data_IF_346280932425
#
_entry.id   IF_346280932425
#
_cell.length_a   1.000
_cell.length_b   1.000
_cell.length_c   1.000
_cell.angle_alpha   90.00
_cell.angle_beta   90.00
_cell.angle_gamma   90.00
#
_symmetry.space_group_name_H-M   'P 1'
#
loop_
_entity.id
_entity.type
_entity.pdbx_description
1 polymer ?
#
# COMPACT_ATOMS: atom_id res chain seq x y z
N UNK A 1 -10.42 1.83 23.12
CA UNK A 1 -11.38 1.53 22.77
C UNK A 1 -11.30 0.99 21.26
N UNK A 2 -11.08 -0.11 20.33
CA UNK A 2 -11.08 -0.04 18.74
C UNK A 2 -12.59 0.72 18.67
N UNK A 3 -12.58 1.64 17.32
CA UNK A 3 -14.44 1.70 16.62
C UNK A 3 -14.25 0.52 15.99
N UNK A 4 -15.99 0.13 16.10
CA UNK A 4 -16.86 -1.07 15.08
C UNK A 4 -16.15 -0.77 13.89
N UNK A 5 -16.40 -1.62 13.16
CA UNK A 5 -16.20 -1.33 11.92
C UNK A 5 -17.35 -1.24 11.22
N UNK A 6 -18.56 -1.76 11.76
CA UNK A 6 -20.15 -0.95 11.34
C UNK A 6 -19.91 0.65 11.66
N UNK A 7 -19.36 0.98 12.17
CA UNK A 7 -19.34 2.41 12.51
C UNK A 7 -18.56 3.34 11.22
N UNK A 8 -17.17 2.79 10.62
CA UNK A 8 -16.38 2.82 9.78
C UNK A 8 -16.96 2.85 8.54
N UNK A 9 -17.88 2.07 8.13
CA UNK A 9 -18.33 1.73 7.32
C UNK A 9 -19.38 2.84 7.19
N UNK A 10 -19.94 3.11 7.60
CA UNK A 10 -21.59 3.91 7.79
C UNK A 10 -20.81 5.30 7.22
N UNK A 11 -19.99 5.52 7.94
CA UNK A 11 -19.19 7.05 7.99
C UNK A 11 -18.79 7.23 6.64
N UNK A 12 -17.74 6.15 5.75
CA UNK A 12 -17.28 5.66 5.04
C UNK A 12 -18.87 6.52 3.65
N UNK A 13 -19.64 5.44 3.79
CA UNK A 13 -21.17 5.34 2.87
C UNK A 13 -21.73 7.09 2.87
N UNK A 14 -21.50 7.44 4.06
CA UNK A 14 -21.73 9.03 4.14
C UNK A 14 -20.94 9.98 3.43
N UNK A 15 -19.94 9.95 3.36
CA UNK A 15 -19.05 10.73 2.55
C UNK A 15 -18.75 10.17 1.31
N UNK A 16 -19.25 9.21 0.64
CA UNK A 16 -19.17 8.89 -0.46
C UNK A 16 -20.50 7.96 -1.58
N UNK A 17 -21.02 8.56 -0.56
CA UNK A 17 -22.55 8.44 -1.38
C UNK A 17 -23.56 7.07 -1.80
N UNK A 18 -23.19 6.72 -0.15
CA UNK A 18 -24.12 5.30 -0.13
C UNK A 18 -23.03 4.06 -0.24
N UNK A 19 -23.62 3.03 0.36
CA UNK A 19 -22.99 1.43 -0.09
C UNK A 19 -22.46 1.02 -1.12
N UNK A 20 -23.34 1.62 -2.64
CA UNK A 20 -22.87 1.21 -3.80
C UNK A 20 -21.64 1.80 -4.22
N UNK A 21 -21.01 3.08 -3.98
CA UNK A 21 -20.00 4.25 -3.94
C UNK A 21 -19.02 3.53 -3.58
N UNK A 22 -19.21 3.44 -2.14
CA UNK A 22 -18.24 2.31 -1.32
C UNK A 22 -17.77 1.26 -1.60
N UNK A 23 -18.05 0.54 -2.09
CA UNK A 23 -18.21 -0.88 -2.98
C UNK A 23 -17.44 -0.80 -4.12
N UNK A 24 -18.00 0.05 -4.58
CA UNK A 24 -17.29 0.13 -5.87
C UNK A 24 -15.61 1.14 -5.84
N UNK A 25 -15.31 1.71 -4.66
CA UNK A 25 -13.75 1.82 -4.58
C UNK A 25 -12.95 0.50 -3.70
N UNK A 26 -13.59 0.02 -4.03
CA UNK A 26 -13.10 -1.21 -2.89
C UNK A 26 -12.20 -2.67 -4.36
N UNK A 27 -11.18 -2.55 -4.13
CA UNK A 27 -10.43 -3.58 -4.55
C UNK A 27 -11.19 -5.34 -4.44
N UNK A 28 -10.83 -5.56 -5.29
CA UNK A 28 -11.24 -7.17 -5.03
C UNK A 28 -9.58 -8.13 -4.90
N UNK A 29 -9.35 -8.61 -4.25
CA UNK A 29 -7.92 -9.39 -3.35
C UNK A 29 -7.93 -10.53 -4.45
N UNK A 30 -6.47 -10.74 -4.72
CA UNK A 30 -6.13 -11.52 -5.62
C UNK A 30 -6.04 -13.52 -4.87
N UNK A 31 -6.52 -13.93 -5.71
CA UNK A 31 -7.11 -15.29 -5.37
C UNK A 31 -5.42 -16.06 -4.37
N UNK A 32 -5.44 -16.72 -3.30
CA UNK A 32 -4.38 -17.35 -2.63
C UNK A 32 -3.34 -18.26 -3.73
N UNK A 33 -3.67 -18.47 -4.29
CA UNK A 33 -2.36 -19.30 -5.73
C UNK A 33 -1.73 -17.85 -6.72
N UNK A 34 -2.41 -16.73 -6.81
CA UNK A 34 -2.10 -15.54 -7.72
C UNK A 34 -1.20 -14.77 -6.52
N UNK A 35 -1.56 -14.54 -5.22
CA UNK A 35 -0.70 -14.17 -3.72
C UNK A 35 0.93 -15.00 -3.59
N UNK A 36 0.61 -16.21 -4.10
CA UNK A 36 1.82 -17.34 -3.94
C UNK A 36 2.75 -17.37 -5.03
N UNK A 37 2.47 -16.56 -5.94
CA UNK A 37 3.02 -15.77 -7.83
C UNK A 37 3.72 -14.74 -7.06
N UNK A 38 3.60 -14.13 -6.44
CA UNK A 38 4.30 -12.64 -6.23
C UNK A 38 5.53 -13.20 -5.58
N UNK A 39 6.71 -12.25 -6.47
CA UNK A 39 7.55 -12.64 -5.47
C UNK A 39 8.25 -11.64 -4.52
N UNK A 40 9.14 -12.01 -3.60
CA UNK A 40 9.24 -10.90 -2.45
C UNK A 40 9.22 -9.53 -2.15
N UNK A 41 9.91 -9.36 -3.31
CA UNK A 41 10.64 -8.01 -3.33
C UNK A 41 9.17 -7.11 -3.51
N UNK A 42 8.53 -7.49 -3.99
CA UNK A 42 6.79 -6.79 -4.48
C UNK A 42 6.28 -6.73 -2.76
N UNK A 43 6.09 -7.78 -2.02
CA UNK A 43 5.49 -7.74 -0.57
C UNK A 43 6.53 -6.29 0.28
N UNK A 44 7.82 -6.33 0.12
CA UNK A 44 8.57 -5.34 0.36
C UNK A 44 8.28 -3.85 0.08
N UNK A 45 8.36 -3.75 -1.34
CA UNK A 45 7.81 -2.54 -1.73
C UNK A 45 6.05 -2.40 -1.51
N UNK A 46 5.34 -3.14 -0.75
CA UNK A 46 4.24 -2.27 -0.41
C UNK A 46 4.06 -2.71 0.67
N UNK A 47 4.62 -2.93 1.57
CA UNK A 47 4.79 -3.07 2.97
C UNK A 47 5.39 -1.49 3.31
N UNK A 48 6.51 -1.09 2.76
CA UNK A 48 7.20 0.18 3.18
C UNK A 48 6.42 1.42 2.48
N UNK A 49 5.39 0.97 1.05
CA UNK A 49 4.36 2.28 0.67
C UNK A 49 3.82 2.36 2.05
N UNK A 50 2.53 1.68 2.62
CA UNK A 50 2.11 1.55 3.27
C UNK A 50 2.87 2.10 4.57
N UNK A 51 3.75 2.20 5.17
CA UNK A 51 4.38 3.15 6.11
C UNK A 51 4.62 4.83 5.90
N UNK A 52 5.15 5.19 4.44
CA UNK A 52 5.54 6.03 3.90
C UNK A 52 3.96 6.98 3.73
N UNK A 53 3.08 6.06 3.62
CA UNK A 53 1.51 6.59 3.53
C UNK A 53 1.38 7.43 5.12
N UNK A 54 1.51 6.56 5.98
CA UNK A 54 1.58 7.50 7.33
C UNK A 54 1.79 8.70 7.75
N UNK A 55 0.74 9.72 7.54
CA UNK A 55 0.97 11.32 7.67
C UNK A 55 1.03 11.93 6.65
N UNK A 56 1.39 11.51 5.31
CA UNK A 56 0.86 12.01 4.13
C UNK A 56 -0.10 11.87 2.81
N UNK A 57 -0.22 12.48 1.65
CA UNK A 57 -0.99 12.37 1.18
C UNK A 57 -1.10 11.54 0.04
N UNK A 58 -1.89 10.06 0.25
CA UNK A 58 -1.45 9.24 -0.43
C UNK A 58 -0.86 8.89 -2.11
N UNK A 59 -2.25 10.04 -2.62
CA UNK A 59 -1.82 10.52 -3.95
C UNK A 59 -0.66 10.84 -4.22
N UNK A 60 0.13 12.10 -3.16
CA UNK A 60 1.31 12.18 -4.01
C UNK A 60 2.43 10.84 -3.55
N UNK A 61 2.16 10.29 -2.54
CA UNK A 61 3.00 8.92 -2.26
C UNK A 61 2.94 8.08 -3.63
N UNK A 62 1.51 7.50 -3.98
CA UNK A 62 1.49 6.63 -5.38
C UNK A 62 2.11 7.98 -6.27
N UNK A 63 2.38 8.43 -6.77
CA UNK A 63 2.50 9.33 -7.89
C UNK A 63 4.15 9.62 -7.65
N UNK A 64 5.29 9.75 -6.68
CA UNK A 64 6.47 9.25 -6.58
C UNK A 64 6.38 7.77 -6.09
N UNK A 65 5.63 6.99 -5.97
CA UNK A 65 6.53 5.30 -5.83
C UNK A 65 7.01 4.77 -7.05
N UNK A 66 7.12 5.25 -8.10
CA UNK A 66 8.06 4.28 -8.90
C UNK A 66 9.48 4.87 -8.90
N UNK A 67 9.35 6.20 -8.52
CA UNK A 67 10.81 6.96 -8.30
C UNK A 67 12.12 6.35 -6.91
N UNK A 68 10.31 5.86 -5.80
CA UNK A 68 11.68 4.72 -4.47
C UNK A 68 11.57 3.73 -5.15
N UNK A 69 10.58 3.02 -6.16
CA UNK A 69 11.15 1.72 -6.69
C UNK A 69 12.54 1.93 -7.35
N UNK A 70 12.41 2.83 -7.91
CA UNK A 70 13.82 2.82 -8.96
C UNK A 70 15.30 2.92 -8.12
N UNK A 71 15.07 4.37 -6.65
CA UNK A 71 15.84 4.79 -5.80
C UNK A 71 16.10 3.47 -5.20
N UNK A 72 16.07 2.88 -4.82
CA UNK A 72 15.67 1.21 -3.73
C UNK A 72 16.10 -0.25 -4.45
N UNK A 73 16.66 0.07 -5.91
CA UNK A 73 16.72 -1.08 -6.33
C UNK A 73 15.72 -1.89 -7.15
N UNK A 74 14.35 -1.47 -7.16
CA UNK A 74 12.82 -2.12 -7.58
C UNK A 74 12.85 -3.42 -6.07
N UNK A 75 13.77 -2.66 -5.03
CA UNK A 75 13.52 -3.42 -3.45
C UNK A 75 14.06 -5.10 -3.41
N UNK A 76 14.70 -4.77 -4.77
CA UNK A 76 15.20 -6.01 -4.80
C UNK A 76 16.56 -6.16 -3.22
N UNK A 77 15.95 -7.36 -2.50
CA UNK A 77 16.25 -7.70 -1.15
C UNK A 77 17.65 -7.38 -0.90
N UNK A 78 18.53 -8.63 -1.81
CA UNK A 78 19.75 -9.03 -1.44
C UNK A 78 20.85 -7.29 -1.58
N UNK A 79 20.05 -6.33 -2.76
CA UNK A 79 21.04 -5.03 -3.18
C UNK A 79 19.84 -4.39 -2.04
N UNK A 80 19.37 -4.15 -1.83
CA UNK A 80 18.69 -2.95 -0.23
C UNK A 80 19.62 -3.47 0.85
N UNK A 81 20.00 -4.93 1.08
CA UNK A 81 20.79 -5.18 2.09
C UNK A 81 21.93 -4.76 2.20
N UNK A 82 22.32 -4.57 0.80
CA UNK A 82 24.28 -4.06 0.57
C UNK A 82 24.10 -2.90 1.01
N UNK A 83 22.76 -2.14 0.36
CA UNK A 83 23.04 -0.65 0.76
C UNK A 83 23.90 0.04 2.02
N UNK A 84 24.50 1.09 1.55
CA UNK A 84 25.68 1.43 2.52
C UNK A 84 24.79 2.70 3.42
N UNK A 85 25.31 3.14 4.49
CA UNK A 85 24.23 4.02 5.41
C UNK A 85 24.13 5.00 4.98
N UNK A 86 25.70 5.56 4.12
CA UNK A 86 25.46 6.92 3.32
C UNK A 86 24.35 7.02 2.56
N UNK A 87 23.76 5.72 1.83
CA UNK A 87 22.44 6.21 0.96
C UNK A 87 21.24 6.09 1.54
N UNK A 88 21.14 5.68 2.80
CA UNK A 88 20.02 5.82 3.60
C UNK A 88 19.61 7.39 4.11
#
# INVERSE_FOLDING_TARGET
>A
MAEKFAQIYTRACERKGGEAAVEALLSTPLSRADVAKLSDHRFLSAMTKKVFQSGFVWRVIEQKWPNFEAAFFDFNIDKVLLMPDEML
#
